data_IF_609193339938
#
_entry.id   IF_609193339938
#
_cell.length_a   1.000
_cell.length_b   1.000
_cell.length_c   1.000
_cell.angle_alpha   90.00
_cell.angle_beta   90.00
_cell.angle_gamma   90.00
#
_symmetry.space_group_name_H-M   'P 1'
#
loop_
_entity.id
_entity.type
_entity.pdbx_description
1 polymer ?
#
# COMPACT_ATOMS: atom_id res chain seq x y z
N UNK A 1 -8.00 -16.59 -17.99
CA UNK A 1 -7.17 -16.50 -16.43
C UNK A 1 -6.52 -15.35 -16.49
N UNK A 2 -6.49 -14.03 -16.27
CA UNK A 2 -5.39 -12.93 -15.88
C UNK A 2 -4.74 -13.26 -14.43
N UNK A 3 -3.29 -13.98 -14.13
CA UNK A 3 -3.39 -13.89 -12.75
C UNK A 3 -3.65 -12.40 -12.23
N UNK A 4 -3.89 -12.63 -10.41
CA UNK A 4 -4.42 -11.50 -9.72
C UNK A 4 -3.54 -10.65 -9.76
N UNK A 5 -2.24 -10.57 -10.00
CA UNK A 5 -1.18 -10.03 -9.19
C UNK A 5 -0.19 -10.23 -10.80
N UNK A 6 0.55 -8.86 -10.64
CA UNK A 6 1.81 -8.91 -11.72
C UNK A 6 2.70 -7.75 -11.13
N UNK A 7 3.75 -8.11 -11.80
CA UNK A 7 5.10 -7.42 -11.66
C UNK A 7 5.19 -6.58 -12.56
N UNK A 8 5.44 -5.55 -12.21
CA UNK A 8 5.73 -4.18 -13.36
C UNK A 8 6.70 -3.94 -13.84
N UNK A 9 8.27 -4.13 -12.74
CA UNK A 9 9.49 -3.98 -13.29
C UNK A 9 10.34 -5.17 -12.16
N UNK A 10 11.32 -5.10 -12.64
CA UNK A 10 12.49 -6.45 -11.91
C UNK A 10 11.34 -7.73 -11.93
N UNK A 11 12.15 -8.84 -11.74
CA UNK A 11 11.73 -10.25 -11.49
C UNK A 11 11.39 -10.53 -10.33
N UNK A 12 10.66 -11.46 -9.90
CA UNK A 12 10.63 -11.87 -8.63
C UNK A 12 10.22 -13.50 -8.65
N UNK A 13 10.83 -13.94 -7.85
CA UNK A 13 10.87 -15.50 -7.71
C UNK A 13 8.99 -16.19 -7.42
N UNK A 14 9.34 -17.33 -8.03
CA UNK A 14 7.78 -17.63 -7.80
C UNK A 14 7.40 -17.55 -6.04
N UNK A 15 8.03 -17.91 -5.49
CA UNK A 15 8.06 -18.13 -3.81
C UNK A 15 7.46 -16.44 -3.14
N UNK A 16 7.97 -15.33 -3.69
CA UNK A 16 7.86 -14.06 -3.78
C UNK A 16 6.40 -13.53 -3.84
N UNK A 17 6.11 -13.86 -5.22
CA UNK A 17 5.05 -14.09 -5.91
C UNK A 17 4.01 -14.69 -4.55
N UNK A 18 3.58 -15.62 -4.08
CA UNK A 18 3.57 -16.61 -3.96
C UNK A 18 3.20 -16.23 -2.21
N UNK A 19 3.84 -15.49 -1.66
CA UNK A 19 4.16 -14.89 -0.34
C UNK A 19 3.57 -13.67 -0.27
N UNK A 20 3.52 -12.65 -1.19
CA UNK A 20 2.48 -11.28 -1.21
C UNK A 20 1.05 -12.27 -1.77
N UNK A 21 0.79 -13.14 -2.39
CA UNK A 21 -0.62 -13.28 -2.79
C UNK A 21 -1.13 -14.18 -1.30
N UNK A 22 -0.36 -15.12 -0.43
CA UNK A 22 -0.58 -15.28 0.81
C UNK A 22 -1.19 -14.47 1.60
N UNK A 23 -0.22 -12.95 2.04
CA UNK A 23 -0.49 -11.99 3.00
C UNK A 23 -1.88 -11.42 2.26
N UNK A 24 -1.75 -11.36 1.08
CA UNK A 24 -3.06 -10.55 0.73
C UNK A 24 -4.28 -11.35 0.94
N UNK A 25 -4.44 -12.71 0.68
CA UNK A 25 -5.49 -13.40 0.78
C UNK A 25 -6.09 -13.51 2.35
N UNK A 26 -5.00 -13.66 3.14
CA UNK A 26 -5.01 -13.37 4.89
C UNK A 26 -5.57 -12.43 5.35
N UNK A 27 -5.32 -11.07 4.96
CA UNK A 27 -5.54 -10.02 5.14
C UNK A 27 -7.01 -9.83 4.96
N UNK A 28 -7.75 -10.21 3.55
CA UNK A 28 -8.64 -10.40 2.93
C UNK A 28 -9.57 -11.41 3.86
N UNK A 29 -9.23 -12.03 4.46
CA UNK A 29 -9.97 -13.07 5.02
C UNK A 29 -10.14 -12.36 6.30
N UNK A 30 -8.97 -12.33 7.02
CA UNK A 30 -9.08 -11.20 8.36
C UNK A 30 -10.37 -10.31 8.70
N UNK A 31 -11.11 -11.01 9.32
CA UNK A 31 -12.65 -9.93 10.11
C UNK A 31 -11.81 -8.82 10.71
N UNK A 32 -12.34 -7.63 10.49
CA UNK A 32 -12.29 -6.54 11.65
C UNK A 32 -12.90 -6.64 12.94
N UNK A 33 -12.20 -6.70 13.72
CA UNK A 33 -12.28 -6.59 15.10
C UNK A 33 -12.97 -5.40 15.54
N UNK A 34 -14.15 -5.10 15.94
CA UNK A 34 -14.50 -3.69 16.67
C UNK A 34 -13.63 -3.45 17.25
N UNK A 35 -12.98 -2.48 16.69
CA UNK A 35 -11.91 -1.39 16.90
C UNK A 35 -11.84 -0.83 18.43
N UNK A 36 -11.26 -1.38 19.71
CA UNK A 36 -11.02 -1.17 20.87
C UNK A 36 -10.77 0.76 20.99
N UNK A 37 -11.14 1.57 20.49
CA UNK A 37 -10.87 2.89 20.45
C UNK A 37 -9.43 3.24 20.41
N UNK A 38 -8.65 2.51 19.03
CA UNK A 38 -7.59 2.85 18.89
C UNK A 38 -6.94 4.39 18.71
N UNK A 39 -6.12 5.10 19.51
CA UNK A 39 -6.26 6.68 18.97
C UNK A 39 -5.80 6.90 17.50
N UNK A 40 -6.53 8.07 16.95
CA UNK A 40 -6.88 7.84 15.56
C UNK A 40 -5.62 7.82 14.99
N UNK A 41 -5.50 6.48 14.66
CA UNK A 41 -4.18 6.10 13.50
C UNK A 41 -3.63 7.44 12.73
N UNK A 42 -2.28 7.75 13.11
CA UNK A 42 -1.48 8.75 11.74
C UNK A 42 -1.65 8.91 10.62
N UNK A 43 -3.32 9.13 10.30
CA UNK A 43 -3.30 9.26 8.79
C UNK A 43 -2.06 9.40 8.07
N UNK A 44 -1.31 8.83 6.85
CA UNK A 44 -0.53 9.27 6.05
C UNK A 44 -1.08 10.88 5.67
N UNK A 45 -0.78 11.81 5.60
CA UNK A 45 -0.87 13.20 4.83
C UNK A 45 -0.62 12.77 3.33
N UNK A 46 -1.53 12.23 3.11
CA UNK A 46 -1.43 11.58 1.69
C UNK A 46 -2.13 13.17 1.19
N UNK A 47 -1.74 13.91 0.73
CA UNK A 47 -1.89 15.34 0.10
C UNK A 47 -2.36 15.47 -1.56
N UNK A 48 -3.58 15.65 -1.86
CA UNK A 48 -3.88 15.84 -3.33
C UNK A 48 -2.63 16.82 -3.96
N UNK A 49 -2.24 16.41 -4.70
CA UNK A 49 -0.51 17.06 -5.38
C UNK A 49 -1.23 18.03 -6.13
N UNK A 50 -2.74 17.59 -7.21
CA UNK A 50 -3.16 18.57 -7.81
C UNK A 50 -3.58 20.03 -7.14
N UNK A 51 -3.34 19.72 -6.12
CA UNK A 51 -3.83 21.16 -5.35
C UNK A 51 -2.66 22.06 -4.82
N UNK A 52 -1.49 21.39 -4.79
CA UNK A 52 -0.26 21.78 -4.34
C UNK A 52 0.15 22.89 -5.61
N UNK A 53 0.95 24.03 -5.19
CA UNK A 53 1.12 24.94 -6.28
C UNK A 53 2.40 24.68 -6.75
N UNK A 54 2.43 23.84 -7.86
CA UNK A 54 3.30 23.45 -8.48
C UNK A 54 4.78 23.10 -7.77
N UNK A 55 6.24 22.94 -8.65
CA UNK A 55 7.25 22.14 -8.17
C UNK A 55 7.95 22.69 -6.84
N UNK A 56 8.06 22.02 -5.90
CA UNK A 56 9.02 22.17 -4.93
C UNK A 56 10.00 21.77 -5.33
N UNK A 57 11.39 22.42 -4.59
CA UNK A 57 12.91 21.96 -5.09
C UNK A 57 13.04 20.46 -4.37
N UNK A 58 14.05 20.14 -5.10
CA UNK A 58 14.25 18.79 -5.44
C UNK A 58 14.53 18.42 -4.05
N UNK A 59 14.96 19.22 -3.31
CA UNK A 59 15.63 18.68 -1.55
C UNK A 59 14.63 18.85 -0.79
N UNK A 60 13.32 19.05 -1.13
CA UNK A 60 11.91 19.36 -0.28
C UNK A 60 11.45 18.11 -0.10
N UNK A 61 12.05 17.13 0.50
CA UNK A 61 11.08 16.00 0.90
C UNK A 61 10.98 16.03 2.46
N UNK A 62 9.37 16.20 2.85
CA UNK A 62 8.83 15.86 4.18
C UNK A 62 8.08 15.19 4.07
#
# INVERSE_FOLDING_TARGET
>A
MNADIRVEKGHAEPEEVAAITAILLARAAARPEPDAAHPGRARAGWRRLERESGFRAPHSWR
#
